data_IF_300169833479
#
_entry.id   IF_300169833479
#
_cell.length_a   1.000
_cell.length_b   1.000
_cell.length_c   1.000
_cell.angle_alpha   90.00
_cell.angle_beta   90.00
_cell.angle_gamma   90.00
#
_symmetry.space_group_name_H-M   'P 1'
#
loop_
_entity.id
_entity.type
_entity.pdbx_description
1 polymer ?
#
# COMPACT_ATOMS: atom_id res chain seq x y z
N UNK A 1 14.36 60.67 -25.35
CA UNK A 1 14.44 60.27 -24.40
C UNK A 1 15.71 59.01 -23.93
N UNK A 2 16.44 58.55 -23.78
CA UNK A 2 16.90 56.98 -24.04
C UNK A 2 15.77 56.57 -22.53
N UNK A 3 15.40 54.80 -22.71
CA UNK A 3 16.14 54.02 -22.61
C UNK A 3 15.38 52.60 -22.65
N UNK A 4 15.35 51.22 -22.53
CA UNK A 4 16.65 50.47 -23.17
C UNK A 4 16.17 49.05 -22.76
N UNK A 5 15.99 48.03 -23.58
CA UNK A 5 15.79 46.45 -23.59
C UNK A 5 15.54 45.36 -22.63
N UNK A 6 14.87 44.42 -22.97
CA UNK A 6 15.41 43.08 -23.62
C UNK A 6 14.13 42.20 -23.70
N UNK A 7 14.50 41.45 -24.89
CA UNK A 7 14.49 40.43 -25.32
C UNK A 7 13.66 39.25 -24.44
N UNK A 8 12.78 38.11 -24.95
CA UNK A 8 12.99 37.49 -25.89
C UNK A 8 11.81 36.23 -26.30
N UNK A 9 12.00 36.05 -27.41
CA UNK A 9 11.44 34.72 -28.41
C UNK A 9 10.99 33.09 -27.34
N UNK A 10 10.15 32.62 -27.60
CA UNK A 10 10.14 31.77 -28.69
C UNK A 10 8.65 31.40 -28.92
N UNK A 11 8.72 30.60 -30.44
CA UNK A 11 7.73 30.53 -30.98
C UNK A 11 7.54 28.92 -31.30
N UNK A 12 6.58 28.07 -31.20
CA UNK A 12 6.05 27.37 -32.08
C UNK A 12 6.84 25.57 -32.72
N UNK A 13 6.02 24.60 -32.05
CA UNK A 13 4.84 23.97 -32.89
C UNK A 13 6.40 22.80 -33.26
N UNK A 14 5.80 21.29 -33.21
CA UNK A 14 5.36 20.58 -34.55
C UNK A 14 6.64 18.99 -34.17
N UNK A 15 6.09 18.50 -34.04
CA UNK A 15 6.45 16.83 -34.40
C UNK A 15 7.02 16.73 -35.29
N UNK A 16 8.05 15.84 -35.43
CA UNK A 16 8.42 14.79 -36.67
C UNK A 16 8.97 13.63 -35.99
N UNK A 17 8.41 12.18 -36.14
CA UNK A 17 8.99 10.74 -36.31
C UNK A 17 9.39 10.42 -37.90
N UNK A 18 10.38 10.05 -37.57
CA UNK A 18 11.54 9.12 -38.11
C UNK A 18 11.94 9.57 -39.83
N UNK A 19 13.28 10.24 -39.25
CA UNK A 19 14.45 9.76 -41.00
C UNK A 19 15.36 8.34 -40.55
N UNK A 20 15.40 7.39 -41.61
CA UNK A 20 16.24 6.69 -41.54
C UNK A 20 17.93 6.60 -41.92
N UNK A 21 19.26 6.06 -41.82
CA UNK A 21 20.25 6.14 -42.04
C UNK A 21 21.19 6.87 -42.98
N UNK A 22 22.57 7.08 -42.25
CA UNK A 22 23.59 6.89 -43.22
C UNK A 22 25.20 7.08 -42.57
N UNK A 23 25.55 5.73 -41.98
CA UNK A 23 26.96 5.66 -41.76
C UNK A 23 27.15 3.85 -41.02
N UNK A 24 27.89 3.16 -42.05
CA UNK A 24 28.56 2.08 -41.79
C UNK A 24 30.13 1.91 -41.13
N UNK A 25 31.14 1.25 -40.75
CA UNK A 25 30.40 0.85 -39.55
C UNK A 25 31.96 0.60 -38.79
N UNK A 26 32.67 0.71 -37.49
CA UNK A 26 33.44 0.40 -37.02
C UNK A 26 33.18 -0.79 -36.01
N UNK A 27 33.66 -1.62 -36.10
CA UNK A 27 34.10 -2.41 -35.55
C UNK A 27 35.35 -2.44 -34.23
N UNK A 28 34.86 -3.21 -33.07
CA UNK A 28 35.54 -3.79 -32.17
C UNK A 28 35.00 -2.75 -30.82
N UNK A 29 34.52 -3.28 -29.98
CA UNK A 29 34.76 -4.50 -29.16
C UNK A 29 33.73 -5.09 -28.44
N UNK A 30 33.89 -6.65 -28.23
CA UNK A 30 32.88 -7.57 -27.96
C UNK A 30 33.36 -7.38 -26.49
N UNK A 31 32.10 -6.40 -25.70
CA UNK A 31 32.37 -5.72 -24.06
C UNK A 31 30.53 -6.22 -24.16
N UNK A 32 30.65 -7.46 -22.99
CA UNK A 32 29.73 -8.28 -22.27
C UNK A 32 27.81 -7.27 -22.09
N UNK A 33 27.29 -7.10 -22.64
CA UNK A 33 26.09 -7.27 -22.95
C UNK A 33 25.14 -8.05 -22.07
N UNK A 34 25.57 -8.11 -20.59
CA UNK A 34 24.93 -9.00 -19.93
C UNK A 34 24.24 -7.72 -18.56
N UNK A 35 23.98 -6.10 -19.03
CA UNK A 35 23.54 -4.97 -18.04
C UNK A 35 21.54 -5.45 -19.00
N UNK A 36 21.19 -6.44 -17.27
CA UNK A 36 20.24 -5.94 -17.12
C UNK A 36 19.26 -4.92 -17.58
N UNK A 37 17.59 -4.36 -18.20
CA UNK A 37 17.20 -3.30 -19.23
C UNK A 37 16.43 -2.78 -17.71
N UNK A 38 16.36 -3.74 -16.87
CA UNK A 38 15.77 -3.10 -15.28
C UNK A 38 16.91 -3.04 -14.06
N UNK A 39 16.56 -1.88 -12.95
CA UNK A 39 17.74 -2.40 -12.25
C UNK A 39 17.60 -3.26 -11.45
N UNK A 40 18.39 -3.61 -11.36
CA UNK A 40 18.66 -4.85 -10.25
C UNK A 40 18.06 -4.31 -8.96
N UNK A 41 16.72 -4.19 -8.44
CA UNK A 41 16.58 -3.47 -7.24
C UNK A 41 16.61 -4.44 -5.87
N UNK A 42 17.88 -3.99 -5.65
CA UNK A 42 18.10 -4.73 -4.30
C UNK A 42 16.87 -4.32 -3.39
N UNK A 43 16.27 -5.33 -2.91
CA UNK A 43 14.93 -5.42 -2.11
C UNK A 43 14.84 -4.45 -1.03
N UNK A 44 14.60 -3.21 -1.40
CA UNK A 44 14.09 -2.35 -0.28
C UNK A 44 12.64 -2.67 -0.26
N UNK A 45 12.37 -3.60 0.36
CA UNK A 45 10.96 -4.49 0.65
C UNK A 45 11.19 -3.40 1.79
N UNK A 46 10.02 -2.27 1.58
CA UNK A 46 9.28 -1.92 2.82
C UNK A 46 9.29 -2.38 4.05
N UNK A 47 9.21 -1.92 5.39
CA UNK A 47 8.99 -2.27 6.25
C UNK A 47 7.59 -3.28 6.38
N UNK A 48 6.43 -2.69 5.21
CA UNK A 48 5.44 -3.34 5.34
C UNK A 48 5.27 -5.15 4.20
N UNK A 49 6.17 -4.86 3.52
CA UNK A 49 6.67 -6.23 2.73
C UNK A 49 7.02 -7.26 3.59
N UNK A 50 7.85 -6.54 4.34
CA UNK A 50 8.90 -7.51 5.11
C UNK A 50 7.51 -8.31 6.53
N UNK A 51 7.05 -7.47 6.96
CA UNK A 51 5.50 -8.06 7.93
C UNK A 51 4.92 -9.44 7.68
N UNK A 52 4.71 -9.70 6.05
CA UNK A 52 4.00 -10.92 5.92
C UNK A 52 5.16 -11.58 5.43
N UNK A 53 6.28 -11.83 5.06
CA UNK A 53 7.83 -12.68 4.96
C UNK A 53 7.60 -13.46 6.62
N UNK A 54 7.46 -12.63 7.83
CA UNK A 54 7.61 -13.15 8.75
C UNK A 54 6.61 -13.68 9.74
N UNK A 55 5.08 -13.02 9.44
CA UNK A 55 3.89 -13.49 9.79
C UNK A 55 4.41 -14.76 9.35
N UNK A 56 4.54 -15.52 7.73
CA UNK A 56 4.84 -16.88 7.35
C UNK A 56 5.69 -17.23 8.75
N UNK A 57 6.69 -16.83 9.21
CA UNK A 57 7.68 -17.69 10.11
C UNK A 57 7.25 -18.15 11.41
N UNK A 58 6.32 -17.49 11.89
CA UNK A 58 5.43 -17.46 13.04
C UNK A 58 4.34 -18.37 12.92
N UNK A 59 3.73 -18.94 11.76
CA UNK A 59 2.95 -19.91 11.56
C UNK A 59 3.33 -20.89 10.98
N UNK A 60 4.70 -21.25 10.55
CA UNK A 60 5.74 -21.93 10.43
C UNK A 60 5.71 -23.08 11.49
N UNK A 61 5.80 -22.83 12.45
CA UNK A 61 5.79 -23.59 13.83
C UNK A 61 4.68 -24.63 14.05
N UNK A 62 3.33 -24.37 13.68
CA UNK A 62 2.38 -25.00 14.26
C UNK A 62 1.02 -25.78 13.29
N UNK A 63 1.49 -25.35 11.76
CA UNK A 63 0.58 -25.83 10.81
C UNK A 63 0.89 -26.67 9.37
N UNK A 64 -0.03 -27.85 9.56
CA UNK A 64 0.76 -28.48 7.93
C UNK A 64 0.95 -27.59 6.82
N UNK A 65 0.34 -26.89 6.41
CA UNK A 65 0.71 -25.56 5.51
C UNK A 65 0.87 -24.05 5.71
N UNK A 66 2.50 -23.56 5.57
CA UNK A 66 2.15 -22.73 6.46
C UNK A 66 1.91 -21.02 5.61
N UNK A 67 1.58 -21.58 4.17
CA UNK A 67 1.04 -20.60 3.10
C UNK A 67 0.05 -19.79 3.19
N UNK A 68 -0.77 -21.42 3.13
CA UNK A 68 -2.30 -21.46 3.24
C UNK A 68 -3.16 -20.56 4.64
N UNK A 69 -2.06 -20.34 5.65
CA UNK A 69 -2.45 -19.76 6.88
C UNK A 69 -1.93 -18.37 6.80
N UNK A 70 -0.64 -18.19 6.33
CA UNK A 70 -0.35 -16.61 6.04
C UNK A 70 -1.59 -16.05 4.88
N UNK A 71 -2.17 -16.64 4.11
CA UNK A 71 -3.36 -16.14 2.96
C UNK A 71 -4.75 -16.04 4.08
N UNK A 72 -5.15 -16.74 5.18
CA UNK A 72 -5.45 -16.51 5.93
C UNK A 72 -5.75 -15.06 6.31
N UNK A 73 -4.14 -14.37 7.19
CA UNK A 73 -4.10 -13.80 8.06
C UNK A 73 -4.34 -12.50 6.77
N UNK A 74 -3.61 -12.31 5.72
CA UNK A 74 -3.91 -11.48 4.28
C UNK A 74 -5.00 -10.79 4.48
N UNK A 75 -5.86 -11.97 4.04
CA UNK A 75 -7.37 -12.31 3.76
C UNK A 75 -7.85 -11.26 4.79
N UNK A 76 -7.80 -11.94 6.04
CA UNK A 76 -8.31 -10.82 7.33
C UNK A 76 -8.04 -9.82 7.12
N UNK A 77 -6.46 -9.34 7.38
CA UNK A 77 -6.06 -7.71 6.70
C UNK A 77 -6.94 -7.09 5.83
N UNK A 78 -7.09 -7.39 4.52
CA UNK A 78 -7.89 -7.24 3.31
C UNK A 78 -9.32 -6.47 3.86
N UNK A 79 -9.89 -8.16 4.60
CA UNK A 79 -11.43 -7.65 5.36
C UNK A 79 -11.71 -6.65 6.06
N UNK A 80 -10.54 -6.06 7.05
CA UNK A 80 -10.38 -5.41 8.14
C UNK A 80 -10.26 -3.81 7.27
N UNK A 81 -9.45 -3.57 6.17
CA UNK A 81 -8.64 -2.78 5.53
C UNK A 81 -10.32 -2.24 4.88
N UNK A 82 -11.52 -2.86 3.98
CA UNK A 82 -12.19 -2.72 3.68
C UNK A 82 -13.75 -2.66 4.41
N UNK A 83 -13.34 -2.95 5.50
CA UNK A 83 -14.71 -3.10 6.50
C UNK A 83 -15.71 -1.84 7.13
N UNK A 84 -14.40 -0.46 7.09
CA UNK A 84 -15.17 0.88 7.12
C UNK A 84 -15.86 1.39 6.06
N UNK A 85 -16.87 1.98 5.79
CA UNK A 85 -17.19 2.56 4.55
C UNK A 85 -16.26 3.92 4.73
N UNK A 86 -16.41 4.70 4.10
CA UNK A 86 -15.88 6.32 4.00
C UNK A 86 -14.49 6.37 4.48
N UNK A 87 -14.01 7.54 4.38
CA UNK A 87 -12.46 8.40 4.69
C UNK A 87 -11.76 7.61 5.38
N UNK A 88 -10.94 6.78 5.14
CA UNK A 88 -9.87 5.96 5.88
C UNK A 88 -8.77 6.97 7.03
N UNK A 89 -9.48 7.56 7.97
CA UNK A 89 -8.60 8.31 8.99
C UNK A 89 -7.37 7.55 9.89
N UNK A 90 -7.02 8.11 10.78
CA UNK A 90 -6.31 7.69 11.84
C UNK A 90 -7.01 6.71 12.74
N UNK A 91 -7.77 7.47 13.08
CA UNK A 91 -8.91 6.25 14.24
C UNK A 91 -9.11 4.61 13.24
N UNK A 92 -9.67 4.62 12.51
CA UNK A 92 -9.88 3.66 11.57
C UNK A 92 -8.28 2.86 11.03
N UNK A 93 -7.55 3.25 10.86
CA UNK A 93 -5.96 3.04 11.13
C UNK A 93 -5.80 1.80 12.58
N UNK A 94 -6.04 2.71 13.50
CA UNK A 94 -5.82 2.76 14.83
C UNK A 94 -7.05 1.20 15.28
N UNK A 95 -8.06 1.29 14.84
CA UNK A 95 -8.97 0.09 14.82
C UNK A 95 -8.30 -1.23 13.76
N UNK A 96 -8.36 -0.96 13.11
CA UNK A 96 -7.38 -1.55 11.66
C UNK A 96 -6.28 -2.91 12.73
N UNK A 97 -4.64 -1.86 13.07
CA UNK A 97 -3.87 -1.66 13.73
C UNK A 97 -4.29 -2.73 15.13
N UNK A 98 -5.21 -2.78 15.87
CA UNK A 98 -6.01 -3.32 16.90
C UNK A 98 -6.32 -4.69 17.09
N UNK A 99 -6.92 -4.47 15.75
CA UNK A 99 -7.64 -6.06 15.21
C UNK A 99 -6.78 -7.02 14.37
N UNK A 100 -5.64 -6.58 13.84
CA UNK A 100 -4.93 -7.06 13.21
C UNK A 100 -3.69 -7.61 14.61
N UNK A 101 -3.30 -6.77 15.77
CA UNK A 101 -2.52 -7.01 16.73
C UNK A 101 -3.03 -8.30 17.34
N UNK A 102 -4.22 -7.93 17.52
CA UNK A 102 -5.15 -9.27 18.94
C UNK A 102 -5.58 -10.13 17.85
N UNK A 103 -5.69 -10.08 16.69
CA UNK A 103 -5.68 -11.80 15.62
C UNK A 103 -4.25 -12.20 15.45
N UNK A 104 -3.32 -11.35 15.61
CA UNK A 104 -1.85 -12.17 15.38
C UNK A 104 -0.88 -12.01 17.08
N UNK A 105 -2.31 -12.27 18.21
CA UNK A 105 -1.93 -12.53 19.04
C UNK A 105 -0.46 -11.67 19.85
N UNK A 106 -0.43 -10.56 19.82
CA UNK A 106 0.57 -9.18 19.70
C UNK A 106 0.16 -8.93 20.82
N UNK A 107 -1.40 -8.79 21.15
CA UNK A 107 -1.83 -8.00 22.47
C UNK A 107 -3.08 -8.94 22.37
N UNK A 108 -3.69 -8.69 24.07
CA UNK A 108 -4.88 -9.19 24.47
C UNK A 108 -4.95 -10.77 25.45
N UNK A 109 -5.53 -11.51 25.46
CA UNK A 109 -5.63 -12.39 26.86
C UNK A 109 -4.73 -13.54 26.54
N UNK A 110 -4.36 -13.91 25.19
CA UNK A 110 -3.09 -15.31 25.29
C UNK A 110 -2.01 -14.76 24.50
N UNK A 111 -1.60 -13.33 24.61
CA UNK A 111 -0.68 -12.97 23.67
C UNK A 111 1.19 -14.24 23.50
N UNK A 112 1.46 -13.87 22.22
CA UNK A 112 2.91 -14.48 22.39
C UNK A 112 3.81 -13.98 23.34
N UNK A 113 4.73 -14.93 23.57
CA UNK A 113 6.22 -14.48 24.72
C UNK A 113 7.11 -13.38 24.27
N UNK A 114 7.21 -12.49 25.09
CA UNK A 114 7.76 -10.69 24.64
C UNK A 114 9.83 -11.62 23.93
N UNK A 115 9.93 -12.26 23.83
CA UNK A 115 10.99 -12.56 23.24
C UNK A 115 10.69 -12.89 21.72
N UNK A 116 9.30 -13.33 21.46
CA UNK A 116 8.99 -13.99 20.23
C UNK A 116 9.13 -12.37 19.36
N UNK A 117 8.23 -11.72 19.95
CA UNK A 117 8.01 -9.83 19.35
C UNK A 117 9.28 -9.52 18.95
N UNK A 118 9.89 -9.64 17.37
CA UNK A 118 10.40 -9.45 16.83
C UNK A 118 10.41 -8.90 15.48
N UNK A 119 11.26 -7.75 15.01
CA UNK A 119 10.97 -7.22 13.30
C UNK A 119 10.11 -6.63 13.35
N UNK A 120 8.88 -7.12 11.93
CA UNK A 120 8.12 -6.58 12.04
C UNK A 120 6.31 -6.83 13.07
N UNK A 121 6.37 -7.74 13.81
CA UNK A 121 5.78 -8.09 14.88
C UNK A 121 5.67 -6.76 15.59
N UNK A 122 7.09 -6.41 16.21
CA UNK A 122 7.24 -5.62 16.93
C UNK A 122 6.71 -3.96 16.46
N UNK A 123 7.19 -3.67 15.39
CA UNK A 123 6.81 -2.60 14.43
C UNK A 123 5.51 -2.49 14.11
N UNK A 124 4.26 -3.55 13.90
CA UNK A 124 3.06 -3.64 14.12
C UNK A 124 2.83 -2.76 15.01
N UNK A 125 2.96 -3.95 16.81
CA UNK A 125 3.07 -3.06 18.26
C UNK A 125 3.21 -1.80 18.20
N UNK A 126 4.31 -1.40 17.63
CA UNK A 126 5.45 -0.08 17.94
C UNK A 126 4.23 1.11 17.54
N UNK A 127 3.96 0.96 16.31
CA UNK A 127 2.72 1.65 15.56
C UNK A 127 1.44 1.48 16.28
N UNK A 128 0.96 0.55 16.58
CA UNK A 128 -0.03 0.42 17.79
C UNK A 128 -0.32 1.25 19.10
N UNK A 129 1.17 1.29 19.98
CA UNK A 129 1.28 2.31 20.67
C UNK A 129 1.62 3.58 20.23
N UNK A 130 1.63 3.60 19.07
CA UNK A 130 2.32 5.37 18.46
C UNK A 130 0.85 6.29 18.10
N UNK A 131 -0.14 5.08 17.77
CA UNK A 131 -1.66 5.36 17.40
C UNK A 131 -2.38 5.41 18.94
N UNK A 132 -2.16 4.81 19.99
CA UNK A 132 -2.94 5.08 21.04
C UNK A 132 -2.40 6.43 22.09
N UNK A 133 -1.45 6.94 21.55
CA UNK A 133 -0.86 8.45 22.00
C UNK A 133 -1.54 9.19 21.40
N UNK A 134 -2.20 9.64 20.18
CA UNK A 134 -2.59 10.32 19.12
C UNK A 134 -3.88 11.30 20.11
N UNK A 135 -3.81 12.40 19.75
CA UNK A 135 -5.12 13.64 20.26
C UNK A 135 -6.28 13.10 18.95
N UNK A 136 -7.55 13.64 19.73
CA UNK A 136 -8.27 13.53 18.76
C UNK A 136 -8.72 13.65 17.48
N UNK A 137 -8.08 15.40 17.28
CA UNK A 137 -8.15 15.58 16.31
C UNK A 137 -7.07 15.10 14.98
N UNK A 138 -6.11 14.27 15.91
CA UNK A 138 -5.07 13.94 15.10
C UNK A 138 -5.76 12.57 14.30
N UNK A 139 -6.37 11.75 15.42
CA UNK A 139 -7.12 10.63 15.08
C UNK A 139 -8.21 11.05 13.76
N UNK A 140 -8.92 12.08 13.52
CA UNK A 140 -10.11 12.90 12.85
C UNK A 140 -9.62 12.48 11.47
N UNK A 141 -8.28 13.18 11.37
CA UNK A 141 -7.79 13.24 9.98
C UNK A 141 -7.30 12.43 9.08
N UNK A 142 -7.36 12.00 8.03
CA UNK A 142 -6.48 11.09 6.69
C UNK A 142 -5.79 11.70 6.32
N UNK A 143 -4.49 12.47 6.30
CA UNK A 143 -3.56 13.28 6.22
C UNK A 143 -2.25 13.02 7.17
N UNK A 144 -1.46 12.80 6.48
CA UNK A 144 0.08 13.37 7.68
C UNK A 144 0.30 14.31 7.44
N UNK A 145 -0.06 15.88 6.77
CA UNK A 145 0.14 16.86 6.77
C UNK A 145 -0.57 17.40 8.44
N UNK A 146 -1.38 16.84 9.19
CA UNK A 146 -1.80 17.36 10.12
C UNK A 146 -0.61 16.99 11.49
N UNK A 147 0.31 16.22 11.54
CA UNK A 147 1.76 16.38 12.13
C UNK A 147 2.42 16.96 12.27
N UNK A 148 2.62 18.09 12.37
CA UNK A 148 4.02 18.75 12.38
C UNK A 148 5.47 17.88 13.19
N UNK A 149 6.29 18.81 12.55
CA UNK A 149 7.96 18.21 13.20
C UNK A 149 8.17 18.08 14.83
N UNK A 150 6.84 18.82 15.98
CA UNK A 150 6.98 18.84 16.90
C UNK A 150 6.06 17.50 17.77
N UNK A 151 4.99 17.56 16.38
CA UNK A 151 4.27 16.53 17.23
C UNK A 151 4.78 15.19 16.54
N UNK A 152 5.18 14.65 16.29
CA UNK A 152 6.44 13.61 15.62
C UNK A 152 6.87 13.43 16.89
N UNK A 153 8.38 14.21 16.89
CA UNK A 153 8.71 14.58 18.01
C UNK A 153 7.97 13.92 19.29
N UNK A 154 7.05 14.93 19.44
CA UNK A 154 6.28 14.24 21.33
C UNK A 154 5.73 13.04 21.20
N UNK A 155 5.27 12.36 19.80
CA UNK A 155 4.61 11.26 19.65
C UNK A 155 5.76 9.90 19.99
N UNK A 156 7.09 10.45 19.36
CA UNK A 156 8.56 9.70 19.86
C UNK A 156 8.95 9.78 20.84
N UNK A 157 8.87 10.48 21.70
CA UNK A 157 9.36 10.66 22.97
C UNK A 157 8.38 9.95 24.04
N UNK A 158 6.86 9.86 23.72
CA UNK A 158 5.80 9.54 24.46
C UNK A 158 5.76 8.18 24.16
N UNK A 159 6.14 7.23 23.67
CA UNK A 159 6.72 5.81 22.99
C UNK A 159 7.71 5.48 23.46
N UNK A 160 8.98 6.67 23.48
CA UNK A 160 10.22 5.68 23.63
C UNK A 160 10.54 5.40 22.18
N UNK A 161 10.18 5.96 21.13
CA UNK A 161 10.82 5.30 19.38
C UNK A 161 11.32 6.60 18.92
N UNK A 162 11.48 6.49 17.78
CA UNK A 162 12.55 6.99 16.70
C UNK A 162 11.56 8.46 15.95
N UNK A 163 11.59 9.69 15.46
CA UNK A 163 10.88 9.85 15.01
C UNK A 163 10.71 9.22 12.79
N UNK A 164 11.74 8.42 13.10
CA UNK A 164 11.95 7.63 11.72
C UNK A 164 10.54 6.87 12.17
N UNK A 165 10.49 5.73 12.86
CA UNK A 165 9.43 4.88 13.50
C UNK A 165 8.22 5.80 13.01
N UNK A 166 8.09 6.88 13.03
CA UNK A 166 6.40 7.32 13.15
C UNK A 166 6.71 7.45 12.09
N UNK A 167 7.74 8.48 10.84
CA UNK A 167 7.30 8.58 9.77
C UNK A 167 7.25 6.90 9.23
N UNK A 168 7.75 6.08 9.18
CA UNK A 168 6.98 4.80 8.74
C UNK A 168 6.01 4.11 9.27
N UNK A 169 5.47 4.50 9.94
CA UNK A 169 3.71 4.43 10.44
C UNK A 169 2.76 5.51 9.61
N UNK A 170 2.98 7.03 9.51
CA UNK A 170 2.30 7.13 8.28
C UNK A 170 2.80 6.82 7.36
N UNK A 171 3.64 6.42 6.29
CA UNK A 171 4.14 5.77 5.77
C UNK A 171 3.04 4.65 5.66
N UNK A 172 3.05 3.59 6.32
CA UNK A 172 2.49 2.76 6.19
C UNK A 172 0.67 3.31 6.02
N UNK A 173 0.28 4.37 7.03
CA UNK A 173 -1.10 4.24 6.66
C UNK A 173 -1.57 4.82 5.31
N UNK A 174 -0.75 5.97 4.56
CA UNK A 174 -0.98 6.09 3.41
C UNK A 174 -0.80 4.88 2.15
N UNK A 175 0.16 3.72 2.56
CA UNK A 175 -0.12 2.58 2.00
C UNK A 175 -0.94 1.98 2.15
N UNK A 176 -1.97 1.33 3.50
CA UNK A 176 -3.38 0.83 3.36
C UNK A 176 -4.20 2.13 2.62
N UNK A 177 -4.41 2.90 2.73
CA UNK A 177 -5.34 4.17 2.30
C UNK A 177 -4.94 4.13 1.05
N UNK A 178 -4.07 3.70 0.01
CA UNK A 178 -3.91 3.46 -1.46
C UNK A 178 -4.60 2.26 -1.16
N UNK A 179 -3.85 1.14 -1.19
CA UNK A 179 -4.29 -0.48 -1.17
C UNK A 179 -6.10 -0.47 -1.23
N UNK A 180 -6.63 0.20 0.03
CA UNK A 180 -8.16 0.43 0.26
C UNK A 180 -8.36 1.07 -1.22
N UNK A 181 -8.05 2.16 -1.62
CA UNK A 181 -8.90 2.55 -2.50
C UNK A 181 -8.81 1.87 -3.72
N UNK A 182 -7.57 1.17 -4.15
CA UNK A 182 -7.57 0.26 -5.31
C UNK A 182 -8.38 -0.92 -5.15
N UNK A 183 -8.70 -1.43 -3.96
CA UNK A 183 -9.19 -2.74 -3.79
C UNK A 183 -10.89 -2.03 -3.82
N UNK A 184 -11.24 -1.36 -3.33
CA UNK A 184 -12.67 -0.52 -3.92
C UNK A 184 -12.79 -0.33 -5.46
N UNK A 185 -11.90 0.15 -6.03
CA UNK A 185 -12.26 0.14 -7.66
C UNK A 185 -12.14 -1.35 -8.27
N UNK A 186 -11.71 -2.18 -7.96
CA UNK A 186 -11.98 -3.55 -8.57
C UNK A 186 -13.08 -3.91 -8.18
N UNK A 187 -13.14 -3.81 -6.97
CA UNK A 187 -14.71 -4.41 -6.73
C UNK A 187 -15.88 -3.64 -7.83
N UNK A 188 -15.77 -2.34 -7.95
CA UNK A 188 -16.76 -1.66 -8.59
C UNK A 188 -16.67 -2.05 -10.14
N UNK A 189 -15.25 -2.14 -10.60
CA UNK A 189 -14.86 -2.81 -12.13
C UNK A 189 -15.12 -4.48 -12.19
N UNK A 190 -15.89 -5.40 -11.20
CA UNK A 190 -16.07 -6.60 -11.23
C UNK A 190 -15.42 -7.51 -11.36
N UNK A 191 -14.01 -7.01 -10.57
CA UNK A 191 -12.51 -7.63 -10.35
C UNK A 191 -12.26 -8.44 -8.75
N UNK A 192 -11.89 -9.29 -8.65
CA UNK A 192 -11.39 -10.15 -7.58
C UNK A 192 -10.43 -9.62 -7.63
N UNK A 193 -10.36 -9.36 -5.51
CA UNK A 193 -9.31 -8.99 -4.60
C UNK A 193 -8.27 -9.84 -4.62
N UNK A 194 -6.81 -9.24 -4.26
CA UNK A 194 -6.11 -10.52 -4.01
C UNK A 194 -6.19 -11.37 -3.02
N UNK A 195 -5.67 -12.75 -2.92
CA UNK A 195 -6.21 -13.63 -2.88
C UNK A 195 -4.71 -14.18 -1.17
N UNK A 196 -3.66 -13.35 -2.37
CA UNK A 196 -2.35 -13.92 -1.55
C UNK A 196 -1.52 -12.47 -1.58
N UNK A 197 -0.41 -12.16 -0.39
CA UNK A 197 0.35 -11.14 -0.37
C UNK A 197 0.95 -10.95 -1.63
N UNK A 198 1.73 -12.20 -2.47
CA UNK A 198 2.40 -12.43 -3.68
C UNK A 198 1.47 -11.70 -4.46
N UNK A 199 0.73 -12.19 -4.54
CA UNK A 199 -0.34 -11.76 -5.61
C UNK A 199 -0.78 -10.28 -5.78
N UNK A 200 -0.61 -9.67 -4.55
CA UNK A 200 -1.17 -7.59 -4.22
C UNK A 200 0.22 -7.49 -4.53
N UNK A 201 1.37 -8.12 -4.70
CA UNK A 201 2.66 -7.50 -5.01
C UNK A 201 2.50 -7.31 -6.51
N UNK A 202 2.26 -8.72 -7.31
CA UNK A 202 2.02 -8.42 -8.76
C UNK A 202 1.33 -7.88 -9.76
N UNK A 203 0.16 -7.30 -8.76
CA UNK A 203 -1.08 -6.36 -9.49
C UNK A 203 -1.09 -4.91 -9.05
N UNK A 204 0.37 -4.86 -8.07
CA UNK A 204 0.92 -3.72 -7.42
C UNK A 204 0.42 -2.33 -8.56
N UNK A 205 1.23 -2.80 -9.78
CA UNK A 205 1.22 -2.06 -11.17
C UNK A 205 -0.27 -1.37 -11.54
N UNK A 206 -1.09 -1.73 -10.85
CA UNK A 206 -2.44 -1.43 -10.83
C UNK A 206 -2.77 -0.33 -9.87
N UNK A 207 -2.18 -0.20 -9.20
CA UNK A 207 -2.57 0.80 -7.95
C UNK A 207 -2.57 2.25 -8.44
N UNK A 208 -3.20 2.55 -7.73
CA UNK A 208 -3.31 4.66 -8.43
C UNK A 208 -2.03 5.49 -7.88
N UNK A 209 -1.50 6.22 -8.75
CA UNK A 209 0.10 6.70 -8.17
C UNK A 209 -0.73 7.33 -7.55
N UNK A 210 -0.08 8.15 -6.46
CA UNK A 210 0.29 9.74 -5.85
C UNK A 210 -1.05 10.49 -5.82
N UNK A 211 -1.36 11.17 -6.86
CA UNK A 211 -2.15 12.24 -6.85
C UNK A 211 -4.20 11.04 -7.39
N UNK A 212 -3.54 9.99 -7.89
CA UNK A 212 -5.28 9.76 -7.89
C UNK A 212 -5.40 9.09 -6.70
N UNK A 213 -4.86 8.93 -5.76
CA UNK A 213 -4.59 8.05 -4.67
C UNK A 213 -5.28 8.65 -3.46
N UNK A 214 -4.82 10.19 -3.38
CA UNK A 214 -5.12 10.89 -2.83
C UNK A 214 -6.42 11.64 -3.17
N UNK A 215 -7.32 11.31 -4.29
CA UNK A 215 -8.61 11.21 -4.24
C UNK A 215 -9.66 10.73 -4.06
N UNK A 216 -10.36 10.86 -2.88
CA UNK A 216 -11.21 9.39 -2.55
C UNK A 216 -12.46 9.69 -3.48
N UNK A 217 -12.18 9.82 -4.46
CA UNK A 217 -13.54 9.65 -5.85
C UNK A 217 -12.96 10.16 -6.93
N UNK A 218 -12.51 9.62 -8.13
CA UNK A 218 -12.46 10.39 -9.10
C UNK A 218 -13.11 11.86 -9.70
N UNK A 219 -12.25 12.72 -10.10
CA UNK A 219 -13.29 14.00 -10.27
C UNK A 219 -13.68 13.79 -11.74
N UNK A 220 -14.02 12.70 -12.19
CA UNK A 220 -14.39 12.82 -13.70
C UNK A 220 -16.19 11.90 -13.30
N UNK A 221 -16.88 12.50 -14.30
CA UNK A 221 -18.09 11.75 -14.31
C UNK A 221 -18.56 10.16 -15.45
N UNK A 222 -17.33 9.27 -14.99
CA UNK A 222 -17.03 8.71 -15.92
C UNK A 222 -18.02 7.64 -14.72
N UNK A 223 -18.39 6.32 -15.61
CA UNK A 223 -19.42 5.57 -15.24
C UNK A 223 -18.64 4.85 -13.65
N UNK A 224 -17.29 4.39 -13.61
CA UNK A 224 -16.82 3.96 -13.22
C UNK A 224 -16.32 4.56 -11.83
N UNK A 225 -16.44 5.92 -12.27
CA UNK A 225 -16.40 6.91 -11.01
C UNK A 225 -17.13 6.88 -10.20
N UNK A 226 -18.93 6.89 -10.80
CA UNK A 226 -19.73 6.96 -10.16
C UNK A 226 -20.43 5.51 -9.56
N UNK A 227 -19.70 4.49 -10.34
CA UNK A 227 -19.63 3.33 -9.09
C UNK A 227 -18.80 2.79 -8.33
N UNK A 228 -17.71 3.32 -8.30
CA UNK A 228 -16.86 3.17 -7.13
C UNK A 228 -17.19 4.37 -6.62
N UNK A 229 -17.65 5.59 -6.33
CA UNK A 229 -18.45 6.56 -5.26
C UNK A 229 -19.80 5.11 -4.57
N UNK A 230 -20.69 5.01 -5.65
CA UNK A 230 -21.73 3.81 -4.80
C UNK A 230 -21.01 3.10 -4.14
N UNK A 231 -20.21 1.99 -4.37
CA UNK A 231 -19.52 0.98 -3.74
C UNK A 231 -18.99 1.21 -2.35
N UNK A 232 -18.30 2.66 -2.50
CA UNK A 232 -17.79 3.34 -1.37
C UNK A 232 -18.39 3.73 -0.13
N UNK A 233 -19.90 3.97 -0.63
CA UNK A 233 -21.03 4.57 0.30
C UNK A 233 -21.93 3.53 0.59
N UNK A 234 -22.08 2.99 -0.14
CA UNK A 234 -22.99 1.45 0.18
C UNK A 234 -22.64 -0.06 1.13
N UNK A 235 -21.52 -0.08 0.86
CA UNK A 235 -20.29 -1.83 1.64
C UNK A 235 -19.74 -1.19 2.36
N UNK A 236 -20.85 -1.89 3.63
CA UNK A 236 -20.06 -2.65 4.33
C UNK A 236 -19.43 -3.90 4.06
N UNK A 237 -18.02 -4.13 3.65
CA UNK A 237 -17.76 -5.78 3.24
C UNK A 237 -18.24 -6.58 3.59
N UNK A 238 -19.67 -7.21 2.85
CA UNK A 238 -20.02 -8.79 3.41
C UNK A 238 -19.18 -9.82 2.47
N UNK A 239 -17.99 -10.88 2.89
CA UNK A 239 -17.50 -11.45 2.48
C UNK A 239 -18.00 -12.40 1.11
N UNK A 240 -17.59 -11.94 -0.05
CA UNK A 240 -18.18 -12.63 -1.16
C UNK A 240 -17.62 -14.05 -1.08
N UNK A 241 -18.79 -15.34 -1.09
CA UNK A 241 -18.38 -16.66 -0.79
C UNK A 241 -17.72 -17.16 -1.81
N UNK A 242 -16.51 -17.55 -1.52
CA UNK A 242 -15.43 -17.73 -2.29
C UNK A 242 -15.88 -18.36 -3.64
N UNK A 243 -15.93 -17.95 -4.63
CA UNK A 243 -16.10 -18.72 -6.08
C UNK A 243 -14.85 -19.96 -5.70
N UNK A 244 -15.16 -21.12 -5.17
CA UNK A 244 -14.13 -22.38 -5.60
C UNK A 244 -14.29 -22.41 -6.99
N UNK A 245 -13.32 -22.47 -7.70
CA UNK A 245 -13.35 -22.83 -9.08
C UNK A 245 -13.94 -23.92 -9.23
N UNK A 246 -15.07 -24.02 -9.87
CA UNK A 246 -15.83 -25.02 -10.30
C UNK A 246 -15.33 -25.23 -11.12
N UNK A 247 -14.47 -25.77 -11.63
CA UNK A 247 -13.98 -26.23 -12.71
C UNK A 247 -13.91 -27.96 -13.41
N UNK A 248 -14.69 -28.59 -11.76
CA UNK A 248 -14.94 -29.71 -11.93
C UNK A 248 -15.82 -29.69 -11.70
N UNK A 249 -17.03 -29.97 -13.06
CA UNK A 249 -18.73 -30.75 -13.42
C UNK A 249 -18.45 -30.42 -14.96
N UNK A 250 -17.51 -30.73 -15.88
CA UNK A 250 -17.33 -30.35 -17.14
C UNK A 250 -16.48 -32.31 -17.48
N UNK A 251 -16.85 -33.18 -16.68
CA UNK A 251 -16.04 -34.46 -17.68
C UNK A 251 -17.27 -35.51 -17.16
N UNK A 252 -17.99 -35.83 -18.06
CA UNK A 252 -18.91 -36.75 -18.09
C UNK A 252 -17.87 -38.41 -17.43
#
# INVERSE_FOLDING_TARGET
>A
MYTRFMYNNVSRACISIFRNSSAQPKQIERTEIGKALYPNRKEDKTGVSRLWDKVKSLVSSDSEDPDAETEKYFQFSVERLMASPGRFTFEKFHTYLEELCTKLRIIGKRTIPESDITGPLLQLRNQYRMMSVLTKTELESDSYKVFSFENKRLIAQATNLTINDVEEMLLHHDVCKTDRTWYFRRLALGRSLPSSHSEREFLAYQRPIGRLAQQSYPKTDSLEAIKVRETWEKIPYKKQPYVLSTILKAII
#
